data_IF_350447445525
#
_entry.id   IF_350447445525
#
_cell.length_a   1.000
_cell.length_b   1.000
_cell.length_c   1.000
_cell.angle_alpha   90.00
_cell.angle_beta   90.00
_cell.angle_gamma   90.00
#
_symmetry.space_group_name_H-M   'P 1'
#
loop_
_entity.id
_entity.type
_entity.pdbx_description
1 polymer ?
#
# COMPACT_ATOMS: atom_id res chain seq x y z
N UNK A 1 28.16 -26.79 -20.30
CA UNK A 1 26.78 -26.80 -19.26
C UNK A 1 27.54 -25.41 -18.40
N UNK A 2 26.79 -23.89 -18.50
CA UNK A 2 27.56 -23.44 -18.38
C UNK A 2 25.87 -23.00 -17.22
N UNK A 3 26.36 -22.64 -15.66
CA UNK A 3 25.63 -22.40 -15.03
C UNK A 3 25.35 -21.22 -15.17
N UNK A 4 24.40 -20.31 -15.59
CA UNK A 4 23.56 -19.34 -15.45
C UNK A 4 22.54 -19.07 -14.10
N UNK A 5 23.60 -18.90 -12.80
CA UNK A 5 23.15 -18.75 -11.63
C UNK A 5 23.70 -17.43 -11.90
N UNK A 6 22.84 -16.76 -12.37
CA UNK A 6 22.69 -15.18 -11.85
C UNK A 6 21.49 -14.87 -11.00
N UNK A 7 22.06 -14.19 -9.76
CA UNK A 7 21.33 -14.06 -8.56
C UNK A 7 20.19 -12.51 -9.31
N UNK A 8 18.99 -13.00 -9.70
CA UNK A 8 17.90 -12.44 -10.03
C UNK A 8 18.13 -10.99 -9.00
N UNK A 9 18.76 -9.70 -8.91
CA UNK A 9 18.80 -8.51 -8.28
C UNK A 9 17.13 -8.18 -8.54
N UNK A 10 15.79 -8.10 -7.09
CA UNK A 10 15.10 -7.28 -6.62
C UNK A 10 15.03 -6.17 -7.80
N UNK A 11 13.84 -6.15 -8.23
CA UNK A 11 13.33 -4.76 -8.63
C UNK A 11 13.70 -3.61 -7.90
N UNK A 12 14.75 -2.65 -8.01
CA UNK A 12 14.66 -1.55 -6.97
C UNK A 12 13.88 -0.64 -6.77
N UNK A 13 13.64 -0.70 -5.58
CA UNK A 13 12.51 0.02 -4.79
C UNK A 13 10.94 -0.75 -4.55
N UNK A 14 11.17 -1.89 -4.93
CA UNK A 14 9.96 -2.62 -3.95
C UNK A 14 10.56 -3.24 -2.81
N UNK A 15 9.89 -2.82 -1.04
CA UNK A 15 10.50 -3.35 0.08
C UNK A 15 10.04 -4.69 -0.08
N UNK A 16 10.44 -5.64 0.65
CA UNK A 16 10.27 -7.10 0.31
C UNK A 16 8.95 -7.26 1.56
N UNK A 17 8.26 -8.01 0.76
CA UNK A 17 6.95 -8.64 1.48
C UNK A 17 7.10 -8.89 2.84
N UNK A 18 8.39 -9.82 3.45
CA UNK A 18 9.00 -10.15 4.71
C UNK A 18 9.14 -8.70 5.61
N UNK A 19 9.62 -7.81 4.91
CA UNK A 19 9.61 -6.53 5.79
C UNK A 19 8.57 -5.44 5.74
N UNK A 20 7.60 -5.74 4.95
CA UNK A 20 6.03 -4.97 5.00
C UNK A 20 5.56 -5.47 5.94
N UNK A 21 5.35 -7.35 5.71
CA UNK A 21 4.83 -7.74 7.08
C UNK A 21 5.28 -7.53 8.30
N UNK A 22 6.46 -7.05 8.59
CA UNK A 22 6.83 -6.61 9.63
C UNK A 22 6.38 -5.42 10.32
N UNK A 23 6.83 -4.06 8.88
CA UNK A 23 5.87 -3.20 9.25
C UNK A 23 4.59 -3.03 9.57
N UNK A 24 3.96 -3.91 8.95
CA UNK A 24 2.77 -3.90 8.93
C UNK A 24 2.35 -4.51 10.47
N UNK A 25 2.86 -5.60 11.20
CA UNK A 25 2.99 -5.84 12.74
C UNK A 25 2.92 -4.52 13.63
N UNK A 26 4.32 -3.81 13.10
CA UNK A 26 4.37 -2.58 14.05
C UNK A 26 3.16 -1.72 13.89
N UNK A 27 3.17 -1.15 12.94
CA UNK A 27 1.69 0.01 12.86
C UNK A 27 0.61 -0.58 13.26
N UNK A 28 0.30 -2.18 13.57
CA UNK A 28 -0.39 -3.05 14.04
C UNK A 28 -0.68 -2.93 15.63
N UNK A 29 0.40 -2.38 16.30
CA UNK A 29 0.63 -2.43 17.67
C UNK A 29 0.82 -0.84 18.14
N UNK A 30 1.47 0.13 16.67
CA UNK A 30 1.16 1.46 16.89
C UNK A 30 -0.19 2.01 17.34
N UNK A 31 -0.71 1.45 16.18
CA UNK A 31 -1.95 2.45 16.55
C UNK A 31 -3.12 1.62 17.46
N UNK A 32 -2.41 0.26 18.36
CA UNK A 32 -3.26 0.37 19.68
C UNK A 32 -2.91 1.52 20.28
N UNK A 33 -2.10 1.92 20.33
CA UNK A 33 -1.42 2.59 21.83
C UNK A 33 -1.96 4.33 21.03
N UNK A 34 -2.18 4.60 19.96
CA UNK A 34 -2.78 5.58 19.28
C UNK A 34 -4.30 5.99 20.51
N UNK A 35 -4.50 7.91 20.68
CA UNK A 35 -5.43 7.91 21.06
C UNK A 35 -6.58 7.92 20.13
N UNK A 36 -6.92 6.72 19.18
CA UNK A 36 -7.79 6.86 18.49
C UNK A 36 -9.98 6.79 19.17
N UNK A 37 -11.06 6.56 18.20
CA UNK A 37 -11.74 6.35 18.66
C UNK A 37 -12.06 4.75 18.79
N UNK A 38 -12.18 3.71 19.68
CA UNK A 38 -12.12 2.91 20.27
C UNK A 38 -12.47 2.02 18.54
N UNK A 39 -13.78 2.03 17.89
CA UNK A 39 -14.34 1.56 16.98
C UNK A 39 -13.17 1.65 15.58
N UNK A 40 -12.46 2.97 15.36
CA UNK A 40 -11.54 2.88 14.69
C UNK A 40 -10.21 2.42 14.88
N UNK A 41 -9.63 2.19 15.65
CA UNK A 41 -8.78 1.19 16.35
C UNK A 41 -8.47 -0.24 15.93
N UNK A 42 -10.00 -0.57 16.18
CA UNK A 42 -10.48 -2.00 15.93
C UNK A 42 -10.40 -2.18 14.82
N UNK A 43 -11.34 -1.33 13.94
CA UNK A 43 -11.26 -1.45 12.13
C UNK A 43 -9.89 -1.58 11.58
N UNK A 44 -9.25 -0.75 12.14
CA UNK A 44 -7.55 -0.19 11.21
C UNK A 44 -6.65 -1.86 11.87
N UNK A 45 -7.10 -1.88 12.73
CA UNK A 45 -5.92 -3.40 13.31
C UNK A 45 -6.56 -4.49 12.98
N UNK A 46 -7.89 -4.38 12.32
CA UNK A 46 -8.40 -6.20 11.55
C UNK A 46 -8.44 -5.35 9.93
N UNK A 47 -7.99 -4.52 9.15
CA UNK A 47 -7.83 -4.36 8.26
C UNK A 47 -6.30 -4.35 8.00
N UNK A 48 -5.29 -3.43 8.68
CA UNK A 48 -4.10 -3.68 8.50
C UNK A 48 -3.60 -5.34 8.64
N UNK A 49 -4.10 -6.71 9.92
CA UNK A 49 -3.78 -7.87 10.41
C UNK A 49 -4.74 -8.35 8.60
N UNK A 50 -5.68 -8.07 7.93
CA UNK A 50 -5.95 -9.05 6.61
C UNK A 50 -4.73 -8.80 5.62
N UNK A 51 -3.56 -7.20 5.69
CA UNK A 51 -2.83 -7.07 4.56
C UNK A 51 -1.91 -8.01 5.07
N UNK A 52 -1.53 -8.27 6.26
CA UNK A 52 -0.17 -8.99 6.55
C UNK A 52 -0.41 -10.14 6.61
N UNK A 53 -1.21 -10.53 6.93
CA UNK A 53 -1.55 -12.13 6.46
C UNK A 53 -1.55 -12.34 4.91
N UNK A 54 -2.24 -11.49 4.05
CA UNK A 54 -2.14 -11.93 2.77
C UNK A 54 -0.57 -11.85 1.91
N UNK A 55 0.14 -10.82 2.84
CA UNK A 55 1.17 -10.58 2.25
C UNK A 55 2.36 -11.70 2.86
N UNK A 56 1.81 -12.71 4.07
CA UNK A 56 2.64 -13.36 4.57
C UNK A 56 2.54 -14.85 3.95
N UNK A 57 1.26 -14.90 3.09
CA UNK A 57 1.06 -15.96 2.21
C UNK A 57 1.34 -15.95 0.93
N UNK A 58 1.16 -15.00 0.48
CA UNK A 58 1.16 -14.41 -1.58
C UNK A 58 2.55 -13.41 -1.53
N UNK A 59 2.71 -13.17 -0.71
CA UNK A 59 4.24 -11.99 -0.87
C UNK A 59 3.65 -10.57 -1.72
N UNK A 60 1.91 -10.46 -1.84
CA UNK A 60 1.13 -9.15 -2.07
C UNK A 60 -0.03 -8.60 -1.87
N UNK A 61 -0.46 -8.00 -1.44
CA UNK A 61 -1.84 -7.32 -1.16
C UNK A 61 -2.86 -7.59 -2.65
N UNK A 62 -4.03 -7.82 -2.31
CA UNK A 62 -4.83 -7.42 -3.61
C UNK A 62 -5.35 -5.27 -3.36
N UNK A 63 -5.61 -4.48 -4.76
CA UNK A 63 -5.86 -3.49 -4.49
C UNK A 63 -6.94 -3.15 -3.70
N UNK A 64 -7.90 -4.15 -3.83
CA UNK A 64 -9.04 -4.19 -3.10
C UNK A 64 -9.23 -3.70 -1.82
N UNK A 65 -8.15 -4.66 -0.68
CA UNK A 65 -7.48 -4.69 0.67
C UNK A 65 -6.64 -2.87 0.65
N UNK A 66 -5.63 -2.81 -0.14
CA UNK A 66 -5.32 -1.83 0.31
C UNK A 66 -6.25 -0.24 0.04
N UNK A 67 -7.24 -0.52 -0.77
CA UNK A 67 -8.30 0.34 -0.72
C UNK A 67 -9.31 0.53 0.47
N UNK A 68 -9.24 -0.22 0.60
CA UNK A 68 -10.13 -0.31 2.39
C UNK A 68 -9.47 0.19 3.38
N UNK A 69 -7.86 -0.18 2.91
CA UNK A 69 -7.11 0.03 4.20
C UNK A 69 -7.02 1.84 4.15
N UNK A 70 -6.43 2.06 3.42
CA UNK A 70 -6.48 3.59 3.21
C UNK A 70 -7.87 4.53 2.91
N UNK A 71 -8.80 3.99 2.86
CA UNK A 71 -9.96 4.49 3.31
C UNK A 71 -10.03 4.74 4.59
N UNK A 72 -9.80 3.73 5.68
CA UNK A 72 -9.69 3.56 6.95
C UNK A 72 -8.91 4.61 7.78
N UNK A 73 -7.75 4.26 6.60
CA UNK A 73 -6.53 5.67 7.46
C UNK A 73 -7.11 6.85 7.11
N UNK A 74 -7.62 7.04 6.10
CA UNK A 74 -8.08 8.54 5.71
C UNK A 74 -9.28 9.12 6.82
N UNK A 75 -10.06 8.04 7.21
CA UNK A 75 -11.18 8.36 7.72
C UNK A 75 -10.52 9.03 9.13
N UNK A 76 -9.41 7.92 9.77
CA UNK A 76 -8.84 8.34 11.08
C UNK A 76 -8.35 9.39 11.24
N UNK A 77 -7.41 10.46 10.42
CA UNK A 77 -6.91 11.14 10.10
C UNK A 77 -7.92 12.44 10.18
N UNK A 78 -9.01 12.05 9.56
CA UNK A 78 -10.01 13.04 9.76
C UNK A 78 -10.91 13.10 11.29
N UNK A 79 -11.35 11.68 11.79
CA UNK A 79 -11.05 12.04 13.59
C UNK A 79 -10.15 12.46 14.38
N UNK A 80 -8.71 12.56 13.92
CA UNK A 80 -7.98 13.14 14.42
C UNK A 80 -7.59 14.60 14.77
N UNK A 81 -7.83 15.42 13.42
CA UNK A 81 -7.97 16.33 12.81
C UNK A 81 -9.53 16.98 13.23
N UNK A 82 -10.38 16.31 13.94
CA UNK A 82 -11.83 16.98 14.20
C UNK A 82 -11.55 16.84 15.80
N UNK A 83 -10.96 16.19 16.27
CA UNK A 83 -10.45 15.92 17.62
C UNK A 83 -10.39 17.69 18.60
N UNK A 84 -10.89 17.53 19.54
CA UNK A 84 -10.87 19.13 20.83
C UNK A 84 -9.68 18.66 21.13
N UNK A 85 -8.61 19.42 20.83
CA UNK A 85 -7.36 19.77 21.78
C UNK A 85 -7.22 20.45 22.83
N UNK A 86 -6.91 19.54 23.72
CA UNK A 86 -7.04 20.04 25.11
C UNK A 86 -5.58 20.21 25.88
N UNK A 87 -5.36 21.25 26.89
CA UNK A 87 -4.30 21.41 27.62
C UNK A 87 -3.92 19.69 28.04
N UNK A 88 -2.56 19.27 28.28
CA UNK A 88 -2.13 18.05 29.27
C UNK A 88 -2.20 18.13 30.56
N UNK A 89 -2.98 17.42 30.89
CA UNK A 89 -3.33 17.55 32.75
C UNK A 89 -1.66 17.37 33.62
N UNK A 90 -1.71 18.63 34.22
CA UNK A 90 -0.50 19.03 35.18
C UNK A 90 -0.38 18.03 36.30
N UNK A 91 0.62 17.29 35.74
CA UNK A 91 1.19 16.37 36.74
C UNK A 91 0.66 15.16 37.16
N UNK A 92 0.49 14.80 35.10
CA UNK A 92 0.22 13.38 34.58
C UNK A 92 1.06 13.02 34.33
N UNK A 93 1.77 11.29 34.30
CA UNK A 93 2.64 10.77 33.22
C UNK A 93 2.06 10.88 31.83
N UNK A 94 3.02 11.25 31.03
CA UNK A 94 2.90 11.52 29.85
C UNK A 94 2.90 10.57 28.89
N UNK A 95 2.89 9.40 29.36
CA UNK A 95 2.31 7.67 28.49
C UNK A 95 1.14 7.57 28.63
N UNK A 96 0.31 7.75 30.10
CA UNK A 96 -0.43 7.63 30.03
C UNK A 96 -1.79 8.88 28.95
N UNK A 97 -2.51 7.81 27.92
CA UNK A 97 -3.94 8.54 27.14
C UNK A 97 -4.55 9.58 28.43
N UNK A 98 -5.04 10.05 27.80
CA UNK A 98 -6.04 11.06 28.04
C UNK A 98 -7.08 10.22 27.64
N UNK A 99 -8.01 9.66 28.77
CA UNK A 99 -9.35 9.59 27.97
C UNK A 99 -10.39 10.42 27.53
N UNK A 100 -10.91 10.20 26.35
CA UNK A 100 -11.65 10.52 25.55
C UNK A 100 -11.72 10.31 23.74
N UNK A 101 -12.72 9.15 23.75
CA UNK A 101 -14.11 9.00 23.91
C UNK A 101 -14.38 7.20 24.17
N UNK A 102 -14.74 6.67 25.22
CA UNK A 102 -15.31 5.47 25.44
C UNK A 102 -16.65 5.56 24.50
N UNK A 103 -16.43 5.65 23.44
CA UNK A 103 -17.60 4.88 22.21
C UNK A 103 -19.15 5.69 22.50
N UNK A 104 -19.61 6.78 23.28
CA UNK A 104 -20.82 7.40 23.28
C UNK A 104 -20.60 8.68 23.46
N UNK A 105 -20.90 9.78 22.45
CA UNK A 105 -20.96 11.18 23.32
C UNK A 105 -20.78 12.37 23.85
N UNK A 106 -19.35 11.91 23.70
CA UNK A 106 -18.62 12.80 24.02
C UNK A 106 -17.53 13.26 23.34
N UNK A 107 -17.12 15.01 23.22
CA UNK A 107 -15.85 15.22 22.15
C UNK A 107 -14.92 14.63 22.18
N UNK A 108 -14.35 13.76 21.23
CA UNK A 108 -13.08 12.71 21.03
C UNK A 108 -12.15 14.45 21.42
N UNK A 109 -11.24 14.14 22.44
CA UNK A 109 -10.43 14.93 23.00
C UNK A 109 -8.78 14.60 22.93
N UNK A 110 -7.88 15.28 22.74
CA UNK A 110 -6.52 14.75 22.61
C UNK A 110 -5.64 16.14 22.96
N UNK A 111 -4.47 15.78 23.48
CA UNK A 111 -3.62 16.71 23.46
C UNK A 111 -2.72 17.14 22.53
N UNK A 112 -2.14 17.86 22.27
CA UNK A 112 -1.50 18.75 20.86
C UNK A 112 -0.38 17.47 20.60
N UNK A 113 0.48 16.99 21.40
CA UNK A 113 1.41 16.04 21.58
C UNK A 113 0.82 14.17 20.73
N UNK A 114 -0.43 14.14 21.39
CA UNK A 114 -1.15 12.60 21.20
C UNK A 114 -1.62 13.10 19.58
N UNK A 115 -2.38 14.53 19.23
CA UNK A 115 -3.14 14.59 18.08
C UNK A 115 -1.56 14.61 17.22
N UNK A 116 -0.76 14.94 17.34
CA UNK A 116 0.96 15.17 16.36
C UNK A 116 1.23 13.62 16.24
N UNK A 117 1.29 12.49 17.64
CA UNK A 117 2.01 11.37 17.50
C UNK A 117 1.31 10.62 16.31
N UNK A 118 -0.28 10.56 16.95
CA UNK A 118 -0.85 10.11 15.86
C UNK A 118 -1.47 10.08 14.35
N UNK A 119 -1.40 11.73 14.13
CA UNK A 119 -1.42 12.19 12.47
C UNK A 119 0.19 11.47 11.82
N UNK A 120 1.13 11.44 13.15
CA UNK A 120 2.53 10.91 12.14
C UNK A 120 2.39 9.32 11.65
N UNK A 121 1.99 8.72 12.72
CA UNK A 121 1.54 7.04 13.01
C UNK A 121 1.22 6.50 11.43
N UNK A 122 -0.22 7.27 11.22
CA UNK A 122 -1.35 7.51 10.23
C UNK A 122 -0.48 7.82 9.36
N UNK A 123 -0.08 8.86 8.71
CA UNK A 123 0.81 9.62 7.78
C UNK A 123 1.64 7.86 7.10
N UNK A 124 2.08 7.80 8.19
CA UNK A 124 3.44 6.21 7.91
C UNK A 124 3.15 5.17 7.51
N UNK A 125 2.41 4.82 8.12
CA UNK A 125 0.86 4.14 7.41
C UNK A 125 0.37 4.53 5.66
N UNK A 126 0.32 5.42 5.96
CA UNK A 126 -0.36 5.47 4.45
C UNK A 126 0.26 5.46 3.36
N UNK A 127 2.01 5.94 3.91
CA UNK A 127 2.50 5.92 2.70
C UNK A 127 3.35 4.05 2.63
N UNK A 128 3.21 2.95 3.26
CA UNK A 128 3.57 2.33 3.41
C UNK A 128 2.64 1.05 2.94
N UNK A 129 1.36 2.04 3.21
CA UNK A 129 0.37 1.32 1.94
C UNK A 129 -0.26 1.57 0.95
N UNK A 130 0.52 2.47 0.12
CA UNK A 130 1.11 3.19 -0.95
C UNK A 130 2.20 2.23 -1.72
N UNK A 131 3.22 2.09 -0.59
CA UNK A 131 4.01 1.08 -1.25
C UNK A 131 4.03 -0.20 -1.49
N UNK A 132 3.05 -0.48 -1.05
CA UNK A 132 3.08 -1.96 -0.65
C UNK A 132 2.75 -2.82 -2.45
N UNK A 133 3.50 -3.21 -2.59
CA UNK A 133 3.19 -4.15 -4.03
C UNK A 133 1.86 -4.91 -4.10
N UNK A 134 0.89 -4.84 -5.56
CA UNK A 134 -0.29 -5.48 -5.62
C UNK A 134 0.19 -6.36 -6.92
N UNK A 135 -0.79 -7.45 -7.08
CA UNK A 135 -1.09 -8.05 -8.20
C UNK A 135 -0.98 -7.03 -9.44
N UNK A 136 -1.58 -6.22 -9.79
CA UNK A 136 -1.75 -5.36 -11.08
C UNK A 136 -0.53 -4.84 -11.43
N UNK A 137 0.62 -4.35 -10.05
CA UNK A 137 1.74 -4.07 -10.05
C UNK A 137 2.98 -4.67 -10.71
N UNK A 138 2.77 -6.20 -10.04
CA UNK A 138 3.36 -7.29 -10.84
C UNK A 138 3.39 -7.76 -11.86
N UNK A 139 2.00 -7.83 -12.17
CA UNK A 139 1.79 -8.10 -14.08
C UNK A 139 2.55 -7.16 -14.84
N UNK A 140 2.58 -5.69 -14.55
CA UNK A 140 3.04 -4.33 -14.97
C UNK A 140 4.65 -4.53 -15.17
N UNK A 141 4.94 -4.56 -13.89
CA UNK A 141 6.36 -5.11 -14.03
C UNK A 141 7.07 -6.32 -14.70
N UNK A 142 6.25 -7.45 -14.58
CA UNK A 142 6.98 -8.45 -15.71
C UNK A 142 6.68 -8.41 -17.22
N UNK A 143 5.42 -7.60 -17.62
CA UNK A 143 5.18 -7.08 -19.17
C UNK A 143 6.37 -6.49 -19.79
N UNK A 144 6.91 -5.52 -18.27
CA UNK A 144 8.52 -3.95 -18.93
C UNK A 144 9.57 -5.07 -18.68
N UNK A 145 9.90 -6.01 -18.24
CA UNK A 145 11.08 -6.52 -18.33
C UNK A 145 11.04 -7.52 -19.69
N UNK A 146 9.52 -8.49 -20.23
CA UNK A 146 9.54 -8.71 -21.33
C UNK A 146 9.95 -8.64 -22.16
N UNK A 147 9.39 -6.88 -22.47
CA UNK A 147 9.54 -5.94 -23.73
C UNK A 147 10.72 -5.47 -23.62
N UNK A 148 11.66 -5.33 -22.29
CA UNK A 148 13.09 -5.21 -22.48
C UNK A 148 14.28 -6.03 -23.14
N UNK A 149 13.97 -7.33 -22.81
CA UNK A 149 14.24 -9.03 -23.62
C UNK A 149 14.35 -9.04 -24.89
N UNK A 150 13.56 -8.26 -25.05
CA UNK A 150 13.56 -7.69 -26.95
C UNK A 150 13.98 -7.50 -28.12
N UNK A 151 15.13 -6.29 -26.94
CA UNK A 151 15.44 -5.84 -28.07
C UNK A 151 16.98 -5.99 -27.93
N UNK A 152 17.60 -7.49 -27.19
CA UNK A 152 18.56 -7.94 -27.47
C UNK A 152 18.84 -9.05 -28.45
N UNK A 153 17.79 -9.09 -29.50
CA UNK A 153 18.54 -10.50 -30.05
C UNK A 153 17.43 -10.39 -31.72
N UNK A 154 18.46 -9.38 -31.95
CA UNK A 154 17.97 -9.08 -33.18
C UNK A 154 19.33 -9.24 -33.98
N UNK A 155 20.10 -10.40 -33.89
CA UNK A 155 21.27 -11.32 -34.42
C UNK A 155 20.98 -11.98 -35.66
N UNK A 156 20.78 -11.31 -36.99
CA UNK A 156 20.85 -11.95 -38.08
C UNK A 156 20.33 -12.72 -38.60
N UNK A 157 18.97 -13.01 -39.36
CA UNK A 157 18.61 -13.83 -39.85
C UNK A 157 17.97 -13.59 -41.65
N UNK A 158 19.31 -13.61 -42.19
CA UNK A 158 18.99 -13.95 -43.64
C UNK A 158 18.44 -14.77 -44.78
N UNK A 159 17.02 -14.62 -45.38
CA UNK A 159 16.31 -15.69 -45.37
C UNK A 159 15.23 -14.92 -46.52
N UNK A 160 15.79 -14.77 -47.60
CA UNK A 160 15.11 -14.13 -49.47
C UNK A 160 13.71 -15.13 -48.90
N UNK A 161 12.33 -14.23 -49.42
CA UNK A 161 11.39 -14.91 -49.83
C UNK A 161 10.20 -13.60 -50.25
N UNK A 162 10.95 -13.44 -51.52
CA UNK A 162 9.87 -12.73 -52.74
C UNK A 162 8.43 -12.06 -52.27
N UNK A 163 8.20 -11.18 -52.89
CA UNK A 163 7.20 -10.75 -54.19
C UNK A 163 5.62 -10.95 -53.54
N UNK A 164 5.21 -10.41 -53.20
CA UNK A 164 3.74 -10.16 -53.19
C UNK A 164 2.83 -9.12 -51.84
N UNK A 165 2.92 -8.40 -52.83
CA UNK A 165 1.95 -6.96 -52.54
C UNK A 165 0.36 -7.51 -52.46
N UNK A 166 -0.36 -7.28 -51.55
CA UNK A 166 -1.33 -7.64 -51.47
C UNK A 166 -1.95 -6.24 -50.58
N UNK A 167 -2.28 -5.62 -51.12
CA UNK A 167 -3.01 -3.99 -50.40
C UNK A 167 -4.46 -4.47 -50.20
N UNK A 168 -4.78 -4.76 -49.10
CA UNK A 168 -6.40 -4.62 -48.83
C UNK A 168 -6.57 -3.47 -47.50
N UNK A 169 -6.35 -2.46 -47.82
CA UNK A 169 -6.87 -1.56 -46.89
C UNK A 169 -8.20 -0.62 -46.93
N UNK A 170 -9.57 -0.76 -46.97
CA UNK A 170 -10.39 0.28 -46.67
C UNK A 170 -12.01 -0.31 -46.76
N UNK A 171 -12.77 0.40 -46.14
CA UNK A 171 -12.69 1.04 -44.95
C UNK A 171 -14.21 0.98 -44.15
N UNK A 172 -14.15 1.28 -42.65
CA UNK A 172 -14.86 1.30 -42.05
C UNK A 172 -16.55 1.98 -42.09
N UNK A 173 -17.57 1.50 -41.42
CA UNK A 173 -19.16 2.28 -41.27
C UNK A 173 -20.32 1.86 -41.68
N UNK A 174 -20.64 1.23 -40.88
CA UNK A 174 -22.72 1.53 -41.77
C UNK A 174 -23.16 2.58 -40.50
N UNK A 175 -24.32 3.19 -40.65
CA UNK A 175 -25.52 2.17 -40.71
C UNK A 175 -26.69 2.96 -41.33
N UNK A 176 -27.90 1.94 -42.11
CA UNK A 176 -29.13 2.70 -41.45
C UNK A 176 -30.07 1.39 -42.29
#
# INVERSE_FOLDING_TARGET
MCSNDSPSEEPDGTTAAAALTTEYEEFRLDIAEQPLPGYRTEEMRARIEDVRQTLAVDGVASAGQLQQLLRTVTEALADVRAAQVVPAPEGRDLSAAVPGAADTGSAYEVTETEQRKATNVLVDLLFTVVETPTYAGRRRDERAAREDDTEANDGTRDGNTENGADFGLTGYAGPE
#
